data_IF_056277154669
#
_entry.id   IF_056277154669
#
_cell.length_a   1.000
_cell.length_b   1.000
_cell.length_c   1.000
_cell.angle_alpha   90.00
_cell.angle_beta   90.00
_cell.angle_gamma   90.00
#
_symmetry.space_group_name_H-M   'P 1'
#
loop_
_entity.id
_entity.type
_entity.pdbx_description
1 polymer ?
#
# COMPACT_ATOMS: atom_id res chain seq x y z
N UNK A 1 -1.36 6.04 12.35
CA UNK A 1 -1.91 6.91 13.34
C UNK A 1 -3.15 7.40 13.13
N UNK A 2 -4.38 6.46 13.34
CA UNK A 2 -5.78 6.99 12.55
C UNK A 2 -6.56 7.37 13.31
N UNK A 3 -6.52 8.44 13.66
CA UNK A 3 -7.58 8.91 14.75
C UNK A 3 -9.22 9.89 13.91
N UNK A 4 -8.87 10.03 12.91
CA UNK A 4 -10.05 11.08 12.86
C UNK A 4 -10.20 10.90 11.07
N UNK A 5 -11.35 11.25 10.63
CA UNK A 5 -11.07 11.18 9.07
C UNK A 5 -10.75 12.45 8.31
N UNK A 6 -10.97 13.55 9.34
CA UNK A 6 -10.33 14.90 8.42
C UNK A 6 -8.64 15.09 8.61
N UNK A 7 -8.14 14.60 9.77
CA UNK A 7 -6.42 14.06 9.81
C UNK A 7 -6.12 12.36 8.86
N UNK A 8 -6.90 11.59 8.50
CA UNK A 8 -6.63 10.47 7.27
C UNK A 8 -6.58 11.20 6.10
N UNK A 9 -8.04 12.34 5.99
CA UNK A 9 -8.14 13.04 4.52
C UNK A 9 -6.38 13.42 4.10
N UNK A 10 -6.28 14.39 5.25
CA UNK A 10 -5.56 15.57 5.13
C UNK A 10 -4.16 15.18 4.82
N UNK A 11 -3.65 13.90 5.80
CA UNK A 11 -2.65 13.36 5.65
C UNK A 11 -2.34 12.10 4.14
N UNK A 12 -3.58 12.10 3.84
CA UNK A 12 -3.49 10.83 2.48
C UNK A 12 -3.47 11.86 1.35
N UNK A 13 -4.02 13.44 1.48
CA UNK A 13 -4.20 14.31 0.44
C UNK A 13 -2.26 15.02 0.25
N UNK A 14 -1.41 15.10 1.70
CA UNK A 14 -0.49 15.49 1.28
C UNK A 14 0.81 14.44 0.58
N UNK A 15 0.81 13.19 1.19
CA UNK A 15 1.51 11.98 1.04
C UNK A 15 1.14 11.64 -0.40
N UNK A 16 -0.30 11.76 -0.96
CA UNK A 16 -0.79 11.51 -2.83
C UNK A 16 0.03 12.83 -3.61
N UNK A 17 0.18 13.63 -2.69
CA UNK A 17 0.76 15.14 -3.53
C UNK A 17 2.16 14.72 -4.03
N UNK A 18 2.88 14.36 -2.66
CA UNK A 18 3.67 13.95 -2.98
C UNK A 18 4.15 12.91 -3.72
N UNK A 19 3.62 11.86 -3.85
CA UNK A 19 3.67 10.72 -4.92
C UNK A 19 3.54 10.88 -6.40
N UNK A 20 2.49 11.99 -6.35
CA UNK A 20 2.62 12.45 -7.66
C UNK A 20 3.90 13.34 -8.36
N UNK A 21 4.50 14.41 -7.39
CA UNK A 21 5.91 14.65 -7.07
C UNK A 21 7.20 13.97 -7.71
N UNK A 22 7.09 12.40 -6.99
CA UNK A 22 8.44 11.45 -6.97
C UNK A 22 7.81 10.83 -8.48
N UNK A 23 6.62 10.32 -8.59
CA UNK A 23 6.16 10.20 -9.95
C UNK A 23 6.65 10.97 -11.04
N UNK A 24 6.26 12.13 -11.36
CA UNK A 24 7.19 13.11 -11.96
C UNK A 24 7.82 13.50 -12.52
N UNK A 25 8.59 13.17 -11.19
CA UNK A 25 10.57 13.12 -11.66
C UNK A 25 11.00 12.00 -11.66
N UNK A 26 10.68 10.99 -11.39
CA UNK A 26 11.14 9.64 -11.84
C UNK A 26 11.91 9.82 -12.94
N UNK A 27 13.11 9.54 -13.27
CA UNK A 27 14.01 9.29 -14.50
C UNK A 27 14.05 7.76 -14.98
N UNK A 28 13.57 6.60 -14.17
CA UNK A 28 13.94 5.25 -15.01
C UNK A 28 12.56 4.34 -14.02
N UNK A 29 12.26 3.62 -15.61
CA UNK A 29 11.37 3.11 -15.06
C UNK A 29 11.49 2.18 -14.37
N UNK A 30 12.27 1.39 -13.31
CA UNK A 30 12.49 0.33 -12.55
C UNK A 30 11.92 0.73 -11.38
N UNK A 31 12.15 2.79 -11.27
CA UNK A 31 12.42 2.99 -10.32
C UNK A 31 10.68 3.40 -9.61
N UNK A 32 9.52 3.50 -10.58
CA UNK A 32 8.85 3.89 -10.79
C UNK A 32 7.42 3.57 -9.79
N UNK A 33 7.71 2.29 -9.59
CA UNK A 33 7.20 0.98 -8.53
C UNK A 33 7.38 2.03 -6.93
N UNK A 34 8.18 1.56 -6.66
CA UNK A 34 9.03 2.78 -5.38
C UNK A 34 8.39 4.36 -5.57
N UNK A 35 8.97 4.99 -6.33
CA UNK A 35 8.02 6.67 -6.27
C UNK A 35 6.37 6.46 -6.26
N UNK A 36 5.79 5.39 -6.86
CA UNK A 36 4.64 5.52 -6.70
C UNK A 36 4.41 5.27 -5.58
N UNK A 37 4.67 4.18 -4.43
CA UNK A 37 4.23 4.04 -3.04
C UNK A 37 3.56 4.95 -2.17
N UNK A 38 4.01 6.51 -1.94
CA UNK A 38 3.22 7.68 -1.55
C UNK A 38 1.88 7.77 -2.16
N UNK A 39 1.72 7.27 -3.59
CA UNK A 39 0.64 7.56 -4.07
C UNK A 39 -0.72 6.41 -3.58
N UNK A 40 -0.18 4.96 -3.51
CA UNK A 40 -0.71 4.30 -2.89
C UNK A 40 -1.09 4.16 -1.16
N UNK A 41 0.26 4.88 -0.38
CA UNK A 41 -0.11 5.18 1.00
C UNK A 41 -1.57 5.94 1.05
N UNK A 42 -1.33 7.26 0.36
CA UNK A 42 -2.14 8.71 0.42
C UNK A 42 -3.49 8.11 0.05
N UNK A 43 -3.75 7.37 -1.07
CA UNK A 43 -4.91 6.94 -1.82
C UNK A 43 -5.90 5.87 -0.41
N UNK A 44 -4.81 4.86 0.18
CA UNK A 44 -5.55 4.20 1.60
C UNK A 44 -5.89 4.79 2.49
N UNK A 45 -5.26 5.82 2.76
CA UNK A 45 -5.62 7.48 3.93
C UNK A 45 -7.15 7.90 3.58
N UNK A 46 -6.73 8.55 2.19
CA UNK A 46 -8.00 8.94 1.89
C UNK A 46 -9.56 8.02 2.06
N UNK A 47 -9.49 6.69 1.80
CA UNK A 47 -10.08 5.41 1.84
C UNK A 47 -10.92 5.44 3.26
N UNK A 48 -9.70 5.32 4.08
CA UNK A 48 -9.56 5.26 5.45
C UNK A 48 -10.44 6.08 6.08
N UNK A 49 -10.64 7.72 5.67
CA UNK A 49 -10.91 8.72 6.27
C UNK A 49 -12.79 8.66 5.82
N UNK A 50 -13.21 7.58 4.51
CA UNK A 50 -14.26 7.27 4.30
C UNK A 50 -14.84 6.06 5.08
N UNK A 51 -14.35 5.52 5.26
CA UNK A 51 -14.46 4.53 6.40
C UNK A 51 -14.82 5.10 8.00
N UNK A 52 -14.42 6.41 8.34
CA UNK A 52 -14.29 6.85 9.53
C UNK A 52 -16.05 7.78 9.32
N UNK A 53 -15.95 8.36 8.29
CA UNK A 53 -17.41 9.30 7.60
C UNK A 53 -18.43 8.41 7.81
N UNK A 54 -18.33 7.11 6.90
CA UNK A 54 -19.31 6.33 7.42
C UNK A 54 -19.92 5.26 8.70
N UNK A 55 -19.10 5.91 9.75
CA UNK A 55 -19.26 5.35 11.30
C UNK A 55 -19.22 3.90 11.27
N UNK A 56 -17.96 3.74 10.46
CA UNK A 56 -17.13 2.42 10.59
C UNK A 56 -16.90 0.85 9.71
N UNK A 57 -15.99 0.09 9.55
CA UNK A 57 -15.38 -0.38 8.55
C UNK A 57 -16.90 -1.62 7.97
N UNK A 58 -17.67 -1.03 7.18
CA UNK A 58 -18.10 -2.06 6.93
C UNK A 58 -18.37 -1.26 5.07
N UNK A 59 -18.75 -2.54 4.35
CA UNK A 59 -19.40 -2.64 3.05
C UNK A 59 -17.79 -2.32 2.12
N UNK A 60 -18.49 -1.81 0.26
CA UNK A 60 -16.84 -1.57 -0.47
C UNK A 60 -15.84 -0.77 0.02
N UNK A 61 -16.07 -0.11 0.67
CA UNK A 61 -14.49 0.83 1.83
C UNK A 61 -13.90 0.00 2.24
N UNK A 62 -14.21 -0.68 3.06
CA UNK A 62 -13.81 -1.47 4.00
C UNK A 62 -13.05 -2.53 3.20
N UNK A 63 -13.59 -3.14 2.16
CA UNK A 63 -13.00 -4.01 0.94
C UNK A 63 -11.96 -3.70 0.52
N UNK A 64 -12.13 -2.33 0.18
CA UNK A 64 -10.58 -1.65 -1.22
C UNK A 64 -9.94 -1.46 0.48
N UNK A 65 -9.90 -1.00 1.18
CA UNK A 65 -8.79 -0.56 2.49
C UNK A 65 -8.24 -2.04 2.78
N UNK A 66 -9.15 -3.45 2.95
CA UNK A 66 -8.09 -4.32 3.26
C UNK A 66 -7.52 -5.19 2.45
N UNK A 67 -7.96 -4.98 1.03
CA UNK A 67 -7.31 -5.59 -0.07
C UNK A 67 -5.75 -4.55 -0.09
N UNK A 68 -5.98 -2.98 0.18
CA UNK A 68 -4.19 -2.05 -0.51
C UNK A 68 -3.90 -2.18 1.12
N UNK A 69 -4.68 -2.60 1.87
CA UNK A 69 -3.01 -2.93 3.59
C UNK A 69 -2.65 -3.95 3.64
N UNK A 70 -3.72 -5.06 3.25
CA UNK A 70 -3.22 -6.59 3.54
C UNK A 70 -2.24 -7.18 2.23
N UNK A 71 -2.91 -7.41 1.24
CA UNK A 71 -1.70 -7.96 0.26
C UNK A 71 -0.87 -6.86 -0.79
N UNK A 72 -2.12 -5.71 -0.55
CA UNK A 72 -1.24 -4.93 -1.95
C UNK A 72 -0.43 -3.94 -1.38
N UNK A 73 -0.39 -3.50 -0.20
CA UNK A 73 0.84 -2.74 0.29
C UNK A 73 2.19 -3.28 0.52
N UNK A 74 2.31 -4.84 0.85
CA UNK A 74 3.19 -5.54 1.25
C UNK A 74 4.16 -5.91 -0.02
N UNK A 75 3.14 -6.16 -0.94
CA UNK A 75 3.74 -6.69 -1.96
C UNK A 75 4.25 -5.78 -2.83
N UNK A 76 3.64 -4.47 -3.24
CA UNK A 76 4.04 -3.69 -3.68
C UNK A 76 5.37 -2.75 -3.66
N UNK A 77 5.68 -3.09 -1.59
CA UNK A 77 6.70 -2.71 -1.19
C UNK A 77 8.11 -3.48 -1.95
N UNK A 78 7.71 -4.60 -1.60
CA UNK A 78 9.25 -5.68 -1.87
C UNK A 78 9.54 -5.46 -3.12
N UNK A 79 8.45 -5.56 -3.92
CA UNK A 79 8.48 -5.67 -5.30
C UNK A 79 9.08 -4.44 -5.61
N UNK A 80 8.64 -2.62 -5.44
CA UNK A 80 9.27 -1.57 -5.05
C UNK A 80 10.90 -1.99 -5.07
N UNK A 81 11.20 -1.87 -4.06
CA UNK A 81 12.65 -2.33 -3.59
C UNK A 81 13.30 -3.33 -4.68
N UNK A 82 12.63 -4.50 -5.09
CA UNK A 82 13.77 -5.51 -5.94
C UNK A 82 13.58 -4.53 -7.36
N UNK A 83 12.71 -4.23 -7.60
CA UNK A 83 12.92 -3.30 -9.15
C UNK A 83 13.82 -2.29 -9.13
N UNK A 84 13.59 -1.02 -8.09
CA UNK A 84 14.85 0.08 -7.77
C UNK A 84 16.42 -0.61 -7.41
N UNK A 85 16.50 -1.99 -7.18
CA UNK A 85 17.84 -2.24 -5.87
C UNK A 85 18.86 -2.63 -7.49
N UNK A 86 20.32 -2.24 -7.28
CA UNK A 86 21.17 -2.67 -8.17
C UNK A 86 21.40 -4.29 -8.32
N UNK A 87 21.59 -4.71 -9.58
CA UNK A 87 22.00 -6.14 -9.79
C UNK A 87 22.29 -7.05 -8.49
N UNK A 88 23.19 -6.47 -7.84
CA UNK A 88 24.36 -7.17 -6.75
C UNK A 88 23.28 -7.24 -4.97
N UNK A 89 22.23 -6.10 -4.97
CA UNK A 89 21.74 -6.42 -3.98
C UNK A 89 20.21 -7.73 -4.68
N UNK A 90 20.01 -7.94 -5.26
CA UNK A 90 18.53 -8.41 -5.83
C UNK A 90 18.33 -9.86 -5.25
N UNK A 91 19.78 -10.45 -5.25
CA UNK A 91 19.57 -12.17 -4.54
C UNK A 91 19.27 -11.85 -2.93
N UNK A 92 19.61 -10.86 -2.93
CA UNK A 92 19.49 -10.88 -0.54
C UNK A 92 18.08 -10.23 -0.89
N UNK A 93 17.09 -9.62 -1.54
CA UNK A 93 16.29 -9.20 -1.25
C UNK A 93 14.94 -9.97 -1.85
N UNK A 94 15.07 -11.21 -2.57
CA UNK A 94 14.35 -12.60 -3.01
C UNK A 94 13.71 -13.27 -1.33
N UNK A 95 14.58 -12.88 -0.30
CA UNK A 95 13.69 -13.32 1.16
C UNK A 95 12.96 -12.38 1.51
N UNK A 96 13.30 -11.46 1.43
CA UNK A 96 12.07 -10.00 1.65
C UNK A 96 10.68 -9.89 0.78
N UNK A 97 10.67 -10.57 -0.39
CA UNK A 97 9.70 -10.59 -1.68
C UNK A 97 9.34 -11.94 -1.11
N UNK A 98 9.64 -13.04 -0.97
CA UNK A 98 8.92 -13.80 -0.38
C UNK A 98 8.00 -13.91 1.05
N UNK A 99 9.10 -13.45 1.37
CA UNK A 99 7.99 -12.92 3.28
C UNK A 99 7.15 -12.21 2.83
N UNK A 100 7.00 -11.02 1.61
CA UNK A 100 5.82 -10.31 1.50
C UNK A 100 4.60 -11.17 0.62
N UNK A 101 5.04 -11.83 0.07
CA UNK A 101 4.09 -13.03 -0.61
C UNK A 101 3.81 -13.93 0.24
N UNK A 102 4.60 -14.64 1.10
CA UNK A 102 3.63 -15.13 2.03
C UNK A 102 2.63 -14.59 2.96
N UNK A 103 3.28 -13.26 3.45
CA UNK A 103 2.35 -12.51 4.24
C UNK A 103 1.31 -12.00 3.91
N UNK A 104 1.20 -11.90 2.37
CA UNK A 104 0.13 -11.57 1.16
C UNK A 104 -1.13 -12.67 1.03
N UNK A 105 -0.45 -14.02 1.04
CA UNK A 105 -1.31 -14.82 1.11
C UNK A 105 -2.21 -15.06 2.51
N UNK A 106 -1.34 -15.03 3.27
CA UNK A 106 -1.89 -15.71 4.94
C UNK A 106 -2.71 -14.66 4.80
N UNK A 107 -2.35 -13.11 5.01
CA UNK A 107 -3.49 -12.45 5.36
C UNK A 107 -4.67 -12.34 4.68
N UNK A 108 -4.45 -12.62 3.21
CA UNK A 108 -5.63 -12.64 1.80
C UNK A 108 -6.97 -14.53 2.97
N UNK A 109 -6.11 -15.19 2.84
CA UNK A 109 -6.72 -16.24 3.40
C UNK A 109 -7.33 -16.28 4.57
N UNK A 110 -6.98 -15.06 5.48
CA UNK A 110 -7.58 -15.00 6.89
C UNK A 110 -8.75 -13.72 6.61
N UNK A 111 -8.33 -12.83 5.55
CA UNK A 111 -9.62 -11.81 5.49
C UNK A 111 -10.80 -12.61 4.66
N UNK A 112 -10.69 -13.62 3.63
CA UNK A 112 -11.81 -13.83 3.03
C UNK A 112 -12.33 -15.56 3.75
N UNK A 113 -11.90 -16.06 4.60
CA UNK A 113 -12.02 -17.19 4.94
C UNK A 113 -13.77 -16.68 5.50
N UNK A 114 -14.51 -17.98 5.01
CA UNK A 114 -16.30 -17.54 5.65
C UNK A 114 -15.83 -18.16 6.65
N UNK A 115 -16.98 -17.42 7.60
CA UNK A 115 -16.87 -17.68 8.89
C UNK A 115 -18.08 -18.72 9.17
N UNK A 116 -17.15 -20.29 9.83
CA UNK A 116 -18.17 -21.30 9.88
C UNK A 116 -19.46 -21.13 10.77
#
# INVERSE_FOLDING_TARGET
MCWSATADLVAGTGIAAIGVACVARVRRVRDLPLAALPLLLGAHQIIESVIWRSGGATGPATLAWAVVALPVLPLWVALGVLCAAPPQARRRLLIPVAAAVATAVCRWRTAWRPAR
#
